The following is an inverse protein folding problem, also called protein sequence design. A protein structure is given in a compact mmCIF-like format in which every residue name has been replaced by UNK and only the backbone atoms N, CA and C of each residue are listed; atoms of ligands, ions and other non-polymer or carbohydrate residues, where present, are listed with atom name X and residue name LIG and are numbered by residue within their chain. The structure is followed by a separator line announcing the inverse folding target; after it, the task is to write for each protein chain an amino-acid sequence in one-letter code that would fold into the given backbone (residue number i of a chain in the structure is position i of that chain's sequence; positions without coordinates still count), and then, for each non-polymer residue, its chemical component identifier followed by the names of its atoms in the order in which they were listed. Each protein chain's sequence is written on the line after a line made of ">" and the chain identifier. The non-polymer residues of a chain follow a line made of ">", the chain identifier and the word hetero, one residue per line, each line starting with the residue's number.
data_IF_214113947323
#
_entry.id   IF_214113947323
#
_cell.length_a   1.000
_cell.length_b   1.000
_cell.length_c   1.000
_cell.angle_alpha   90.00
_cell.angle_beta   90.00
_cell.angle_gamma   90.00
#
_symmetry.space_group_name_H-M   'P 1'
#
loop_
_entity.id
_entity.type
_entity.pdbx_description
1 polymer ?
#
# COMPACT_ATOMS: atom_id res chain seq x y z
N UNK A 1 -22.62 -2.02 -20.53
CA UNK A 1 -23.54 -3.14 -19.56
C UNK A 1 -22.71 -2.80 -17.66
N UNK A 2 -23.24 -2.38 -17.31
CA UNK A 2 -23.53 -2.59 -15.52
C UNK A 2 -22.39 -4.08 -15.47
N UNK A 3 -21.31 -3.49 -15.14
CA UNK A 3 -20.75 -4.53 -14.63
C UNK A 3 -21.64 -5.87 -13.83
N UNK A 4 -22.67 -5.06 -12.42
CA UNK A 4 -23.34 -6.13 -11.72
C UNK A 4 -24.28 -6.88 -12.31
N UNK A 5 -24.59 -6.28 -13.73
CA UNK A 5 -25.47 -6.69 -14.73
C UNK A 5 -25.04 -8.19 -15.61
N UNK A 6 -23.60 -8.78 -15.56
CA UNK A 6 -23.02 -9.52 -16.26
C UNK A 6 -23.24 -10.57 -16.31
N UNK A 7 -23.70 -11.06 -14.84
CA UNK A 7 -23.80 -12.28 -14.93
C UNK A 7 -25.40 -13.33 -15.43
N UNK A 8 -26.06 -11.74 -16.10
CA UNK A 8 -27.74 -12.38 -16.99
C UNK A 8 -27.23 -11.77 -17.96
N UNK A 9 -26.05 -11.65 -18.46
CA UNK A 9 -25.67 -11.24 -20.10
C UNK A 9 -24.30 -11.73 -20.19
N UNK A 10 -24.29 -13.11 -20.57
CA UNK A 10 -23.19 -13.65 -20.75
C UNK A 10 -22.51 -13.54 -22.17
N UNK A 11 -23.54 -13.04 -23.22
CA UNK A 11 -22.80 -12.61 -24.81
C UNK A 11 -22.40 -11.66 -24.71
N UNK A 12 -22.41 -10.37 -23.22
CA UNK A 12 -21.75 -9.24 -23.62
C UNK A 12 -20.62 -9.60 -22.60
N UNK A 13 -20.17 -10.37 -22.03
CA UNK A 13 -18.83 -10.90 -21.30
C UNK A 13 -17.73 -10.96 -22.64
N UNK A 14 -18.12 -11.32 -24.03
CA UNK A 14 -17.19 -11.50 -24.88
C UNK A 14 -16.92 -10.47 -25.72
N UNK A 15 -17.90 -9.62 -25.32
CA UNK A 15 -17.38 -7.96 -26.10
C UNK A 15 -16.42 -7.14 -25.01
N UNK A 16 -16.27 -7.65 -23.88
CA UNK A 16 -15.19 -6.99 -22.73
C UNK A 16 -14.05 -6.73 -23.44
N UNK A 17 -13.46 -5.71 -24.68
CA UNK A 17 -12.40 -5.42 -24.63
C UNK A 17 -11.34 -5.49 -23.65
N UNK A 18 -10.25 -6.64 -23.68
CA UNK A 18 -9.29 -6.15 -22.91
C UNK A 18 -8.34 -5.12 -23.82
N UNK A 19 -7.87 -4.91 -25.38
CA UNK A 19 -7.29 -3.88 -25.02
C UNK A 19 -7.57 -2.19 -24.71
N UNK A 20 -6.49 -1.82 -24.19
CA UNK A 20 -6.37 -0.50 -23.42
C UNK A 20 -6.89 -0.90 -21.99
N UNK A 21 -6.74 -1.73 -21.32
CA UNK A 21 -6.77 -2.49 -19.73
C UNK A 21 -5.02 -1.72 -19.04
N UNK A 22 -4.90 -1.46 -18.73
CA UNK A 22 -3.81 -0.84 -17.74
C UNK A 22 -3.17 -2.66 -17.02
N UNK A 23 -2.07 -2.91 -17.18
CA UNK A 23 -1.57 -4.55 -16.94
C UNK A 23 -2.21 -4.13 -15.50
N UNK A 24 -1.77 -3.77 -14.90
CA UNK A 24 -1.48 -3.30 -12.95
C UNK A 24 -3.35 -3.46 -12.40
N UNK A 25 -4.18 -2.84 -13.39
CA UNK A 25 -5.27 -2.74 -13.32
C UNK A 25 -6.31 -4.86 -13.82
N UNK A 26 -5.76 -4.94 -14.50
CA UNK A 26 -5.75 -6.75 -15.43
C UNK A 26 -5.60 -7.47 -13.86
N UNK A 27 -4.03 -7.55 -13.49
CA UNK A 27 -3.77 -8.02 -12.38
C UNK A 27 -4.32 -8.69 -11.20
N UNK A 28 -4.71 -6.86 -10.62
CA UNK A 28 -5.47 -6.79 -9.28
C UNK A 28 -7.09 -7.33 -9.60
N UNK A 29 -7.72 -7.54 -11.09
CA UNK A 29 -8.95 -7.92 -11.24
C UNK A 29 -8.89 -9.24 -11.45
N UNK A 30 -7.89 -9.85 -11.62
CA UNK A 30 -7.81 -11.52 -11.51
C UNK A 30 -7.19 -11.90 -10.28
N UNK A 31 -7.29 -11.11 -9.35
CA UNK A 31 -6.89 -11.45 -8.19
C UNK A 31 -7.85 -10.85 -7.26
N UNK A 32 -9.30 -10.70 -7.69
CA UNK A 32 -10.34 -9.99 -7.29
C UNK A 32 -9.99 -8.86 -6.25
N UNK A 33 -9.26 -7.70 -6.77
CA UNK A 33 -8.60 -6.69 -6.21
C UNK A 33 -9.40 -5.71 -7.11
N UNK A 34 -10.46 -4.92 -6.02
CA UNK A 34 -10.51 -3.41 -6.73
C UNK A 34 -9.58 -2.60 -6.89
N UNK A 35 -8.52 -1.93 -7.94
CA UNK A 35 -7.64 -1.40 -8.23
C UNK A 35 -7.71 -0.25 -9.23
N UNK A 36 -7.39 1.15 -9.02
CA UNK A 36 -7.02 2.27 -10.27
C UNK A 36 -5.65 2.92 -9.90
N UNK A 37 -4.75 2.60 -10.64
CA UNK A 37 -3.82 3.68 -11.19
C UNK A 37 -3.97 5.48 -10.60
N UNK A 38 -3.23 5.85 -10.09
CA UNK A 38 -2.66 7.25 -9.98
C UNK A 38 -1.38 7.64 -10.49
N UNK A 39 -0.90 8.95 -10.30
CA UNK A 39 0.33 9.20 -11.12
C UNK A 39 1.28 10.03 -9.69
N UNK A 40 0.79 9.10 -8.28
CA UNK A 40 1.73 9.55 -7.28
C UNK A 40 2.68 8.44 -7.20
N UNK A 41 3.66 8.50 -5.69
CA UNK A 41 4.43 7.42 -5.06
C UNK A 41 4.15 6.79 -3.89
N UNK A 42 3.28 7.00 -3.11
CA UNK A 42 2.65 6.88 -2.26
C UNK A 42 1.66 5.20 -2.54
N UNK A 43 1.83 4.47 -2.64
CA UNK A 43 0.84 2.71 -2.63
C UNK A 43 -0.13 3.22 -1.38
N UNK A 44 -1.17 3.00 -1.99
CA UNK A 44 -2.34 2.85 -0.82
C UNK A 44 -3.46 1.33 -0.61
N UNK A 45 -3.54 0.35 -0.23
CA UNK A 45 -4.27 0.00 0.37
C UNK A 45 -5.10 -0.17 1.91
N UNK A 46 -6.41 -0.50 1.31
CA UNK A 46 -7.20 -0.58 2.21
C UNK A 46 -8.60 -1.56 1.98
N UNK A 47 -9.44 -1.30 2.92
CA UNK A 47 -10.95 -1.94 3.14
C UNK A 47 -11.92 -1.32 2.95
N UNK A 48 -13.06 -1.76 1.70
CA UNK A 48 -14.02 -0.82 1.64
C UNK A 48 -13.74 0.49 1.11
N UNK A 49 -14.49 1.00 -0.43
CA UNK A 49 -13.80 1.74 -0.92
C UNK A 49 -13.68 3.43 -0.51
N UNK A 50 -14.96 3.71 0.51
CA UNK A 50 -14.93 5.21 0.85
C UNK A 50 -13.58 5.56 2.04
N UNK A 51 -13.09 4.03 2.62
CA UNK A 51 -12.10 4.31 3.86
C UNK A 51 -10.77 4.63 2.63
N UNK A 52 -10.38 3.50 1.44
CA UNK A 52 -9.65 3.84 0.50
C UNK A 52 -9.84 5.31 -0.20
N UNK A 53 -10.94 5.83 -0.61
CA UNK A 53 -10.94 7.33 -0.74
C UNK A 53 -10.50 8.26 0.24
N UNK A 54 -10.91 8.38 1.48
CA UNK A 54 -10.64 9.20 2.31
C UNK A 54 -9.32 9.05 2.77
N UNK A 55 -8.41 8.08 3.04
CA UNK A 55 -6.58 7.07 2.85
C UNK A 55 -6.75 8.93 1.73
N UNK A 56 -6.61 8.70 0.44
CA UNK A 56 -5.98 9.23 -0.36
C UNK A 56 -6.33 10.51 -0.10
N UNK A 57 -7.53 10.96 0.12
CA UNK A 57 -7.93 12.49 0.75
C UNK A 57 -6.50 13.20 1.55
N UNK A 58 -6.61 11.92 2.68
CA UNK A 58 -5.44 12.52 3.73
C UNK A 58 -4.28 12.13 3.67
N UNK A 59 -3.98 11.45 2.55
CA UNK A 59 -2.33 11.51 2.28
C UNK A 59 -2.24 12.80 1.44
N UNK A 60 -3.09 13.24 0.81
CA UNK A 60 -2.91 14.41 -0.37
C UNK A 60 -2.70 15.52 0.49
N UNK A 61 -3.93 15.54 2.01
CA UNK A 61 -3.57 16.86 2.76
C UNK A 61 -2.51 16.84 3.45
N UNK A 62 -2.21 15.46 3.81
CA UNK A 62 -0.87 15.65 4.51
C UNK A 62 0.79 16.33 3.67
N UNK A 63 0.70 16.13 2.10
CA UNK A 63 1.32 17.08 0.99
C UNK A 63 2.35 15.68 0.50
N UNK A 64 1.43 14.42 0.45
CA UNK A 64 1.94 13.24 -0.43
C UNK A 64 0.78 12.74 -2.02
N UNK A 65 1.43 12.13 -2.64
CA UNK A 65 0.75 11.91 -3.56
C UNK A 65 0.51 10.80 -3.64
N UNK A 66 -0.83 9.97 -3.78
CA UNK A 66 -1.05 9.15 -3.99
C UNK A 66 -0.74 8.20 -4.89
N UNK A 67 -0.20 6.97 -5.72
CA UNK A 67 -0.01 6.21 -6.63
C UNK A 67 -1.11 5.48 -7.05
N UNK A 68 -2.07 5.16 -6.24
CA UNK A 68 -3.26 4.73 -7.19
C UNK A 68 -4.38 4.30 -5.64
N UNK A 69 -5.37 3.43 -6.26
CA UNK A 69 -6.38 3.39 -5.28
C UNK A 69 -6.51 1.88 -5.16
N UNK A 70 -6.57 1.16 -4.16
CA UNK A 70 -6.78 -0.43 -3.81
C UNK A 70 -7.32 -0.59 -2.96
N UNK A 71 -8.95 -1.55 -2.93
CA UNK A 71 -9.44 -1.92 -2.03
C UNK A 71 -9.27 -3.31 -2.06
N UNK A 72 -8.78 -3.88 -0.90
CA UNK A 72 -8.73 -5.53 -0.67
C UNK A 72 -10.24 -6.28 -0.26
N UNK A 73 -11.03 -5.50 0.04
CA UNK A 73 -12.39 -5.92 0.42
C UNK A 73 -11.67 -6.54 1.78
N UNK A 74 -13.18 -7.65 2.36
CA UNK A 74 -12.29 -7.98 3.76
C UNK A 74 -11.89 -9.02 4.17
N UNK A 75 -10.71 -9.30 3.08
CA UNK A 75 -10.06 -10.35 3.28
C UNK A 75 -8.77 -9.78 3.83
N UNK A 76 -8.67 -10.67 5.26
CA UNK A 76 -7.54 -10.83 6.43
C UNK A 76 -6.24 -12.00 6.20
N UNK A 77 -6.47 -12.67 5.16
CA UNK A 77 -5.51 -13.73 4.78
C UNK A 77 -4.34 -13.20 4.48
N UNK A 78 -3.10 -13.89 4.70
CA UNK A 78 -1.96 -13.55 4.15
C UNK A 78 -1.59 -13.84 2.79
N UNK A 79 -2.59 -14.55 2.05
CA UNK A 79 -2.29 -14.68 0.55
C UNK A 79 -2.85 -13.53 -0.22
N UNK A 80 -4.27 -13.35 0.21
CA UNK A 80 -5.12 -11.91 0.31
C UNK A 80 -4.32 -11.03 0.12
N UNK A 81 -3.20 -10.46 1.36
CA UNK A 81 -2.35 -9.34 1.66
C UNK A 81 -1.71 -9.09 0.36
N UNK A 82 -0.73 -10.80 -0.09
CA UNK A 82 0.34 -10.92 -0.66
C UNK A 82 -0.22 -10.30 -1.92
N UNK A 83 -1.46 -10.77 -2.42
CA UNK A 83 -1.45 -10.47 -3.92
C UNK A 83 -1.62 -9.13 -3.70
N UNK A 84 -2.35 -8.50 -2.71
CA UNK A 84 -2.60 -6.77 -3.21
C UNK A 84 -1.60 -6.31 -2.78
N UNK A 85 0.00 -6.47 -2.16
CA UNK A 85 1.18 -6.03 -1.89
C UNK A 85 1.89 -6.20 -3.40
N UNK A 86 1.51 -7.01 -3.81
CA UNK A 86 2.53 -7.86 -5.05
C UNK A 86 1.79 -6.46 -6.37
N UNK A 87 0.65 -6.39 -6.44
CA UNK A 87 -0.04 -5.65 -7.09
C UNK A 87 0.36 -3.83 -7.27
N UNK A 88 0.72 -3.69 -5.53
CA UNK A 88 1.16 -1.72 -5.62
C UNK A 88 2.32 -2.13 -5.91
N UNK A 89 3.67 -3.04 -5.69
CA UNK A 89 5.03 -3.06 -5.93
C UNK A 89 5.06 -3.51 -7.11
N UNK A 90 4.22 -3.61 -7.82
CA UNK A 90 4.43 -3.88 -9.43
C UNK A 90 4.42 -2.26 -10.02
N UNK A 91 3.60 -1.40 -9.52
CA UNK A 91 4.42 0.28 -9.73
C UNK A 91 5.05 0.74 -9.31
N UNK A 92 6.84 0.47 -10.10
CA UNK A 92 7.69 1.56 -10.04
C UNK A 92 7.95 2.56 -9.33
N UNK A 93 6.95 3.84 -9.41
CA UNK A 93 6.93 4.81 -9.08
C UNK A 93 6.85 4.55 -7.38
N UNK A 94 5.81 3.67 -6.75
CA UNK A 94 5.86 3.38 -5.20
C UNK A 94 6.84 3.55 -4.79
N UNK A 95 6.90 4.37 -4.03
CA UNK A 95 8.04 4.56 -2.84
C UNK A 95 7.98 4.23 -1.24
N UNK A 96 6.68 4.53 -0.88
CA UNK A 96 6.22 4.31 0.20
C UNK A 96 4.57 3.40 0.32
N UNK A 97 4.13 2.90 1.46
CA UNK A 97 2.98 1.79 0.98
C UNK A 97 2.07 2.40 2.39
N UNK A 98 0.92 2.90 2.18
CA UNK A 98 0.13 3.23 3.47
C UNK A 98 -1.33 2.06 3.60
N UNK A 99 -0.77 1.67 4.59
CA UNK A 99 -1.59 0.14 4.83
C UNK A 99 -2.91 0.17 6.05
N UNK A 100 -3.75 0.39 5.40
CA UNK A 100 -4.86 1.06 6.45
C UNK A 100 -6.14 0.61 6.74
N UNK A 101 -6.29 -1.03 7.48
CA UNK A 101 -7.63 -1.43 7.65
C UNK A 101 -8.17 -1.26 8.55
N UNK A 102 -9.64 -1.04 8.31
CA UNK A 102 -10.71 -0.69 10.01
C UNK A 102 -11.26 -2.24 9.96
N UNK A 103 -10.87 -2.84 11.30
CA UNK A 103 -11.80 -3.94 11.49
C UNK A 103 -12.54 -4.38 12.39
N UNK A 104 -13.85 -4.36 11.16
CA UNK A 104 -15.22 -4.81 11.77
C UNK A 104 -15.82 -5.94 12.10
N UNK A 105 -16.06 -6.82 11.42
CA UNK A 105 -16.07 -8.56 11.38
C UNK A 105 -14.95 -9.01 11.40
N UNK A 106 -14.28 -8.51 10.32
CA UNK A 106 -12.51 -9.13 10.04
C UNK A 106 -11.12 -8.44 11.29
N UNK A 107 -11.20 -9.04 12.12
CA UNK A 107 -10.57 -8.48 13.42
C UNK A 107 -8.73 -8.23 13.19
N UNK A 108 -8.44 -7.11 14.19
CA UNK A 108 -7.26 -6.49 13.55
C UNK A 108 -6.09 -7.64 13.67
N UNK A 109 -6.68 -8.40 14.34
CA UNK A 109 -5.36 -9.31 15.39
C UNK A 109 -5.06 -10.91 14.35
N UNK A 110 -6.12 -10.79 13.68
CA UNK A 110 -6.48 -11.67 12.45
C UNK A 110 -5.35 -10.97 11.20
N UNK A 111 -5.50 -10.19 11.09
CA UNK A 111 -5.44 -8.73 9.77
C UNK A 111 -3.24 -8.76 9.84
N UNK A 112 -2.76 -8.80 11.53
CA UNK A 112 -1.77 -8.56 11.99
C UNK A 112 -0.89 -9.39 11.24
N UNK A 113 -1.44 -11.08 11.99
CA UNK A 113 -0.67 -12.56 11.42
C UNK A 113 -0.61 -12.71 10.13
N UNK A 114 -1.98 -12.34 9.65
CA UNK A 114 -1.66 -11.86 7.74
C UNK A 114 -0.62 -11.40 7.19
N UNK A 115 -0.14 -10.42 7.76
CA UNK A 115 0.97 -9.27 7.17
C UNK A 115 1.89 -9.92 7.87
N UNK A 116 2.26 -10.42 8.55
CA UNK A 116 3.64 -10.77 9.32
C UNK A 116 3.82 -11.99 8.43
N UNK A 117 2.86 -13.34 8.35
CA UNK A 117 3.23 -14.14 7.20
C UNK A 117 3.37 -13.66 5.76
N UNK A 118 1.98 -12.66 5.32
CA UNK A 118 3.05 -12.48 3.86
C UNK A 118 4.40 -11.45 3.73
N UNK A 119 4.74 -11.11 4.90
CA UNK A 119 6.02 -10.10 4.70
C UNK A 119 7.46 -10.50 5.27
N UNK A 120 6.85 -11.82 5.60
CA UNK A 120 8.14 -12.94 5.78
C UNK A 120 8.47 -13.68 4.24
N UNK A 121 7.34 -13.84 3.26
CA UNK A 121 7.53 -14.23 2.23
C UNK A 121 8.37 -13.22 0.93
N UNK A 122 7.59 -11.65 1.20
CA UNK A 122 7.70 -10.95 -0.02
C UNK A 122 8.93 -9.97 0.05
N UNK A 123 9.33 -10.02 1.82
CA UNK A 123 10.20 -9.22 2.12
C UNK A 123 10.34 -7.70 1.57
N UNK A 124 9.25 -6.78 1.54
CA UNK A 124 9.23 -5.37 0.80
C UNK A 124 10.43 -4.66 1.21
N UNK A 125 11.25 -3.93 -0.15
CA UNK A 125 12.27 -3.18 0.43
C UNK A 125 11.69 -1.16 0.88
N UNK A 126 10.49 -1.24 0.26
CA UNK A 126 10.04 -0.17 0.18
C UNK A 126 9.38 -0.05 1.83
N UNK A 127 9.19 1.15 2.48
CA UNK A 127 8.53 1.41 3.92
C UNK A 127 7.28 1.15 3.39
N UNK A 128 6.30 0.38 5.02
CA UNK A 128 4.93 0.27 4.70
C UNK A 128 5.25 1.17 6.35
N UNK A 129 3.62 1.88 6.18
CA UNK A 129 3.14 2.46 7.60
C UNK A 129 1.58 1.77 7.29
N UNK A 130 1.60 0.95 8.46
CA UNK A 130 0.27 0.18 9.04
C UNK A 130 -0.58 0.71 9.78
N UNK A 131 -1.97 0.96 9.71
CA UNK A 131 -2.95 1.60 10.73
C UNK A 131 -4.26 0.51 10.50
N UNK A 132 -4.00 -0.31 12.00
CA UNK A 132 -5.36 -1.27 11.98
C UNK A 132 -6.00 -0.10 13.15
N UNK A 133 -7.33 -0.20 12.56
CA UNK A 133 -8.00 0.28 13.76
C UNK A 133 -9.57 -0.62 13.94
N UNK A 134 -10.07 -0.59 15.38
CA UNK A 134 -11.88 -1.56 15.39
C UNK A 134 -11.20 -2.75 16.10
N UNK A 135 -12.15 -3.66 16.04
CA UNK A 135 -12.26 -4.82 16.70
C UNK A 135 -10.29 -5.51 16.82
N UNK A 136 -9.81 -6.08 18.34
CA UNK A 136 -8.70 -6.30 18.51
C UNK A 136 -7.79 -5.47 17.93
N UNK A 137 -7.67 -4.02 17.80
CA UNK A 137 -6.69 -3.33 17.20
C UNK A 137 -5.40 -2.99 18.31
N UNK A 138 -5.83 -2.93 19.64
CA UNK A 138 -4.77 -3.00 20.41
C UNK A 138 -3.53 -4.21 20.33
N UNK A 139 -4.35 -5.71 20.01
CA UNK A 139 -3.53 -6.66 20.12
C UNK A 139 -2.87 -7.02 18.74
N UNK A 140 -3.24 -6.49 18.04
CA UNK A 140 -2.66 -6.48 16.46
C UNK A 140 -1.35 -5.69 16.27
N UNK A 141 -1.38 -4.44 17.23
CA UNK A 141 -0.47 -3.71 17.02
C UNK A 141 0.53 -4.31 17.91
N UNK A 142 0.62 -4.63 19.27
CA UNK A 142 1.17 -5.74 20.14
C UNK A 142 1.58 -6.78 19.54
N UNK A 143 1.09 -7.54 18.13
CA UNK A 143 1.83 -8.22 17.26
C UNK A 143 2.22 -7.55 16.49
N UNK A 144 1.91 -7.06 15.98
CA UNK A 144 2.95 -6.16 14.84
C UNK A 144 4.80 -5.83 15.66
N UNK A 145 4.46 -4.96 16.83
CA UNK A 145 5.49 -4.14 17.34
C UNK A 145 6.71 -5.77 17.76
N UNK A 146 6.07 -6.86 18.53
CA UNK A 146 6.70 -8.22 18.95
C UNK A 146 6.93 -8.61 17.39
N UNK A 147 6.52 -8.82 16.75
CA UNK A 147 7.30 -9.46 15.31
C UNK A 147 8.46 -8.37 15.06
N UNK A 148 8.98 -6.82 14.95
CA UNK A 148 9.93 -6.40 14.76
C UNK A 148 9.86 -6.52 13.26
N UNK A 149 9.12 -6.52 12.40
CA UNK A 149 9.12 -6.23 10.61
C UNK A 149 10.11 -5.13 10.24
N UNK A 150 11.18 -5.62 9.36
CA UNK A 150 12.01 -4.16 9.08
C UNK A 150 11.22 -3.49 8.02
N UNK A 151 11.46 -2.57 7.96
CA UNK A 151 10.56 -1.16 6.94
C UNK A 151 9.04 -1.35 7.09
N UNK A 152 8.16 -1.87 8.32
CA UNK A 152 7.10 -1.36 8.75
C UNK A 152 7.29 -0.68 10.11
N UNK A 153 6.16 0.49 9.88
CA UNK A 153 5.58 1.32 11.08
C UNK A 153 4.30 0.86 11.63
N UNK A 154 3.64 1.33 12.50
CA UNK A 154 2.61 0.77 13.13
C UNK A 154 2.29 2.30 13.81
N UNK A 155 1.04 2.87 13.03
CA UNK A 155 0.21 4.03 13.58
C UNK A 155 -0.73 4.47 13.77
N UNK A 156 -1.86 5.05 14.84
CA UNK A 156 -2.58 4.83 15.79
C UNK A 156 -4.07 5.73 14.74
N UNK A 157 -3.62 6.44 14.54
CA UNK A 157 -4.50 7.40 13.64
C UNK A 157 -3.95 7.30 12.23
N UNK A 158 -5.34 7.80 11.31
CA UNK A 158 -5.02 7.99 9.80
C UNK A 158 -4.18 8.95 9.87
N UNK A 159 -4.55 10.16 10.89
CA UNK A 159 -3.53 11.56 9.91
C UNK A 159 -2.05 11.27 10.34
N UNK A 160 -1.89 11.03 11.52
CA UNK A 160 -0.11 10.11 11.87
C UNK A 160 0.29 9.12 10.53
N UNK A 161 -0.57 8.10 10.81
CA UNK A 161 0.09 7.38 9.29
C UNK A 161 0.23 8.18 8.08
N UNK A 162 -0.46 8.78 8.06
CA UNK A 162 -0.43 9.76 6.43
C UNK A 162 0.71 10.84 6.75
N UNK A 163 1.26 11.23 7.49
CA UNK A 163 2.06 12.36 7.94
C UNK A 163 3.42 11.38 7.56
N UNK A 164 2.98 9.83 8.35
CA UNK A 164 4.25 9.36 8.53
C UNK A 164 4.81 8.98 6.87
N UNK A 165 3.68 8.04 6.30
CA UNK A 165 3.74 7.66 5.00
C UNK A 165 4.41 8.60 4.06
N UNK A 166 4.23 9.52 3.93
CA UNK A 166 4.18 11.18 3.40
C UNK A 166 6.16 11.19 3.75
N UNK A 167 6.67 11.33 5.30
CA UNK A 167 7.71 11.45 5.70
C UNK A 167 9.01 10.32 4.74
N UNK A 168 8.39 9.27 4.99
CA UNK A 168 9.07 8.02 4.43
C UNK A 168 9.19 7.84 2.81
N UNK A 169 7.91 8.63 2.17
CA UNK A 169 7.85 8.37 0.59
C UNK A 169 9.05 9.53 -0.05
N UNK A 170 9.52 10.25 0.40
CA UNK A 170 10.38 11.16 0.15
C UNK A 170 12.00 11.06 0.43
N UNK A 171 11.91 9.68 1.41
CA UNK A 171 13.44 9.01 2.55
C UNK A 171 13.61 8.16 0.69
N UNK A 172 14.54 8.60 -0.26
CA UNK A 172 14.93 7.35 -1.17
C UNK A 172 16.25 7.25 -0.26
N UNK A 173 16.68 5.70 -0.29
CA UNK A 173 17.98 4.95 0.40
C UNK A 173 19.07 5.82 -0.33
N UNK A 174 19.79 7.17 0.10
CA UNK A 174 21.31 7.43 0.25
C UNK A 174 22.08 6.08 -0.90
N UNK A 175 21.57 6.32 -2.00
CA UNK A 175 23.02 5.82 -2.86
C UNK A 175 24.01 6.69 -2.41
N UNK A 176 24.92 6.23 -1.87
CA UNK A 176 26.42 7.17 -1.56
C UNK A 176 27.04 7.26 -2.16
N UNK A 177 26.80 8.73 -3.13
CA UNK A 177 27.75 9.10 -3.60
C UNK A 177 28.52 10.01 -2.80
N UNK A 178 29.47 9.15 -2.63
CA UNK A 178 31.33 9.91 -2.00
C UNK A 178 31.47 11.04 -2.86
N UNK A 179 30.84 12.06 -2.89
CA UNK A 179 32.04 13.21 -2.68
C UNK A 179 32.63 13.45 -1.82
N UNK A 180 33.93 12.71 -2.57
CA UNK A 180 34.91 12.85 -1.82
C UNK A 180 35.80 14.57 -1.32
N UNK A 181 35.78 14.99 -0.16
CA UNK A 181 36.24 15.97 0.19
C UNK A 181 37.41 16.10 -0.36
N UNK A 182 37.42 17.09 -1.39
CA UNK A 182 39.01 17.83 -1.43
C UNK A 182 39.01 19.26 -0.82
N UNK A 183 39.77 18.65 0.09
CA UNK A 183 40.25 20.03 0.76
C UNK A 183 40.69 20.87 0.88
N UNK A 184 41.08 21.57 1.55
CA UNK A 184 41.76 23.30 0.72
C UNK A 184 43.33 23.10 0.65
N UNK A 185 43.74 23.81 -0.51
CA UNK A 185 45.19 23.71 -0.77
C UNK A 185 45.21 24.62 -1.77
N UNK A 186 45.50 26.09 -2.20
CA UNK A 186 46.88 26.75 -2.88
C UNK A 186 46.95 28.06 -1.96
N UNK A 187 48.54 27.91 -1.62
CA UNK A 187 48.68 28.93 -1.35
C UNK A 187 50.19 28.95 -2.17
N UNK A 188 49.85 30.91 -2.88
CA UNK A 188 51.22 31.74 -3.12
C UNK A 188 51.39 31.13 -4.48
N UNK A 189 52.16 31.92 -5.27
CA UNK A 189 51.79 32.50 -6.96
C UNK A 189 51.94 33.72 -7.15
#
# INVERSE_FOLDING_TARGET
>A
IDASALYRHPDSQEFRSEVGVDPQERMARERGLTYVALDGNIGILGNGAGLVMSTLDVVAQAGGEPANFLDAGGGSKAEAITQAVEVILSNDNVTAVLFNIFGGITRCDEVARGLIEAFEKIKPTVPFVVRLDGTNDKEARTLLAEADLPNVHTEKTMLDAAKKVVELSNGRPDGGHDHQDAGPDAPRG
#
